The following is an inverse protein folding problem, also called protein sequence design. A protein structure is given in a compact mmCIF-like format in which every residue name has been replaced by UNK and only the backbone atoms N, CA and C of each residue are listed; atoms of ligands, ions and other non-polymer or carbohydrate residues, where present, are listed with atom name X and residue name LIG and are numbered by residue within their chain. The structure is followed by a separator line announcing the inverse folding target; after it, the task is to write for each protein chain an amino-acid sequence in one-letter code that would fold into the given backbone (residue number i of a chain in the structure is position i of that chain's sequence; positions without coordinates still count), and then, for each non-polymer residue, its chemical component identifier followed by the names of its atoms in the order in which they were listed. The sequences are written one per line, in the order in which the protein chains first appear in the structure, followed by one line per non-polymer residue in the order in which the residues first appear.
data_IF_109624012974
#
_entry.id   IF_109624012974
#
_cell.length_a   1.000
_cell.length_b   1.000
_cell.length_c   1.000
_cell.angle_alpha   90.00
_cell.angle_beta   90.00
_cell.angle_gamma   90.00
#
_symmetry.space_group_name_H-M   'P 1'
#
loop_
_entity.id
_entity.type
_entity.pdbx_description
1 polymer ?
#
# COMPACT_ATOMS: atom_id res chain seq x y z
N UNK A 1 -11.08 -4.61 -0.58
CA UNK A 1 -9.67 -5.22 -0.81
C UNK A 1 -9.48 -3.65 -1.87
N UNK A 2 -9.70 -2.89 -2.90
CA UNK A 2 -8.98 -1.98 -3.11
C UNK A 2 -9.21 -0.99 -1.97
N UNK A 3 -9.79 -0.46 -1.08
CA UNK A 3 -9.52 -0.13 -0.36
C UNK A 3 -8.25 -0.31 0.56
N UNK A 4 -8.15 -1.34 0.80
CA UNK A 4 -7.22 -1.73 1.49
C UNK A 4 -5.52 -1.51 0.61
N UNK A 5 -5.53 -1.73 -0.56
CA UNK A 5 -4.59 -1.33 -1.22
C UNK A 5 -4.07 0.29 -1.25
N UNK A 6 -4.90 1.27 -0.96
CA UNK A 6 -4.92 2.54 -1.15
C UNK A 6 -4.33 2.59 0.19
N UNK A 7 -4.80 2.09 1.37
CA UNK A 7 -4.50 1.98 2.96
C UNK A 7 -2.92 1.57 2.93
N UNK A 8 -2.50 0.51 2.05
CA UNK A 8 -1.01 0.23 2.18
C UNK A 8 -0.28 1.14 1.88
N UNK A 9 -0.93 1.93 0.60
CA UNK A 9 0.25 2.73 -0.50
C UNK A 9 0.45 3.59 0.75
N UNK A 10 -0.67 4.39 1.53
CA UNK A 10 -0.57 5.63 2.36
C UNK A 10 0.31 5.35 3.39
N UNK A 11 0.29 3.99 3.86
CA UNK A 11 1.34 3.71 4.86
C UNK A 11 2.22 3.66 4.48
N UNK A 12 2.96 3.25 3.24
CA UNK A 12 3.96 2.73 3.02
C UNK A 12 4.61 4.68 2.80
N UNK A 13 3.97 5.22 2.01
CA UNK A 13 4.11 6.60 1.44
C UNK A 13 3.89 7.82 2.05
N UNK A 14 3.05 7.56 3.11
CA UNK A 14 2.88 8.53 3.94
C UNK A 14 1.75 10.12 3.31
N UNK A 15 1.25 9.22 2.15
CA UNK A 15 0.05 10.24 1.83
C UNK A 15 -0.64 9.78 0.74
N UNK A 16 -2.23 9.86 0.70
CA UNK A 16 -3.44 9.46 -0.05
C UNK A 16 -3.09 8.93 -1.73
N UNK A 17 -3.07 7.94 -1.84
CA UNK A 17 -3.18 7.40 -3.58
C UNK A 17 -3.95 8.27 -4.52
N UNK A 18 -5.05 8.32 -4.32
CA UNK A 18 -6.01 8.81 -4.87
C UNK A 18 -6.87 10.03 -4.21
N UNK A 19 -6.54 10.98 -4.04
CA UNK A 19 -7.06 12.26 -3.50
C UNK A 19 -7.96 12.99 -4.34
N UNK A 20 -8.74 12.32 -4.94
CA UNK A 20 -9.99 12.76 -5.58
C UNK A 20 -11.40 14.17 -4.46
N UNK A 21 -11.77 15.10 -5.20
CA UNK A 21 -12.43 15.71 -4.43
C UNK A 21 -13.89 14.92 -5.37
N UNK A 22 -13.68 15.10 -6.31
CA UNK A 22 -15.13 14.46 -7.14
C UNK A 22 -14.95 13.45 -7.71
N UNK A 23 -16.32 13.10 -8.41
CA UNK A 23 -15.92 11.37 -9.11
C UNK A 23 -14.83 11.50 -10.40
N UNK A 24 -15.09 12.49 -11.00
CA UNK A 24 -13.99 12.94 -11.96
C UNK A 24 -12.58 13.12 -11.71
N UNK A 25 -12.56 13.84 -10.72
CA UNK A 25 -10.76 13.66 -10.31
C UNK A 25 -10.49 12.79 -9.76
N UNK A 26 -11.60 12.12 -8.78
CA UNK A 26 -11.32 10.43 -8.41
C UNK A 26 -10.36 9.50 -9.69
N UNK A 27 -11.16 9.52 -10.83
CA UNK A 27 -10.74 8.50 -11.75
C UNK A 27 -9.99 8.86 -12.33
N UNK A 28 -9.94 10.29 -12.85
CA UNK A 28 -8.53 10.85 -13.64
C UNK A 28 -7.55 10.35 -12.92
N UNK A 29 -7.04 10.66 -11.20
CA UNK A 29 -5.58 10.58 -10.56
C UNK A 29 -6.19 8.91 -10.68
N UNK A 30 -6.83 7.87 -10.38
CA UNK A 30 -6.25 6.74 -10.81
C UNK A 30 -6.06 6.27 -11.90
N UNK A 31 -6.08 6.57 -13.14
CA UNK A 31 -5.91 6.94 -14.49
C UNK A 31 -4.39 7.22 -14.85
N UNK A 32 -4.01 8.36 -13.86
CA UNK A 32 -2.78 8.84 -13.89
C UNK A 32 -1.77 7.84 -13.79
N UNK A 33 -1.85 7.23 -12.34
CA UNK A 33 -1.27 6.52 -11.72
C UNK A 33 -1.44 5.08 -11.92
N UNK A 34 -2.56 4.24 -12.47
CA UNK A 34 -2.35 2.99 -12.72
C UNK A 34 -2.16 2.88 -14.33
N UNK A 35 -2.67 3.83 -15.08
CA UNK A 35 -2.83 3.89 -16.40
C UNK A 35 -4.39 3.74 -16.84
N UNK A 36 -4.55 3.61 -18.01
CA UNK A 36 -6.01 3.74 -18.59
C UNK A 36 -6.32 2.06 -18.78
N UNK A 37 -7.19 1.93 -17.88
CA UNK A 37 -7.82 0.68 -18.58
C UNK A 37 -8.46 0.18 -19.99
N UNK A 38 -7.42 -0.63 -20.85
CA UNK A 38 -7.33 -0.88 -22.42
C UNK A 38 -7.97 -2.71 -22.01
N UNK A 39 -8.45 -3.32 -23.10
CA UNK A 39 -8.81 -4.32 -23.29
C UNK A 39 -7.39 -5.83 -22.83
N UNK A 40 -6.01 -4.82 -22.62
CA UNK A 40 -5.22 -5.77 -22.32
C UNK A 40 -4.18 -5.01 -20.96
N UNK A 41 -4.78 -4.59 -20.64
CA UNK A 41 -4.26 -3.90 -19.17
C UNK A 41 -4.69 -4.05 -18.19
N UNK A 42 -3.35 -4.39 -17.46
CA UNK A 42 -3.51 -4.65 -16.20
C UNK A 42 -2.31 -3.33 -15.58
N UNK A 43 -1.80 -2.71 -14.20
CA UNK A 43 -1.90 -1.60 -14.01
C UNK A 43 -0.39 -2.27 -13.69
N UNK A 44 0.39 -0.99 -14.75
CA UNK A 44 1.71 -0.82 -14.45
C UNK A 44 2.56 -1.08 -12.93
N UNK A 45 3.20 -2.09 -13.04
CA UNK A 45 4.08 -2.90 -11.64
C UNK A 45 4.99 -1.33 -11.64
N UNK A 46 5.65 -0.97 -12.96
CA UNK A 46 6.66 -0.05 -12.58
C UNK A 46 6.27 1.05 -11.99
N UNK A 47 5.08 1.31 -12.61
CA UNK A 47 4.66 2.91 -11.97
C UNK A 47 4.33 3.01 -10.45
N UNK A 48 4.33 1.72 -9.68
CA UNK A 48 3.47 1.85 -8.94
C UNK A 48 5.54 1.86 -8.02
N UNK A 49 5.94 0.91 -8.03
CA UNK A 49 7.61 1.06 -7.75
C UNK A 49 8.22 2.36 -6.76
N UNK A 50 7.92 3.39 -8.10
CA UNK A 50 8.19 4.77 -8.16
C UNK A 50 7.15 5.36 -7.00
N UNK A 51 6.17 4.95 -6.92
CA UNK A 51 4.75 5.68 -5.81
C UNK A 51 5.39 5.47 -4.23
N UNK A 52 5.70 4.06 -4.24
CA UNK A 52 5.89 3.81 -2.77
C UNK A 52 7.32 2.81 -2.26
N UNK A 53 8.47 3.89 -2.08
CA UNK A 53 9.90 3.74 -2.38
C UNK A 53 10.41 2.53 -1.06
N UNK A 54 9.07 2.87 -0.04
CA UNK A 54 9.51 1.81 1.47
C UNK A 54 9.12 0.51 0.84
N UNK A 55 8.29 0.18 0.02
CA UNK A 55 7.84 -1.12 -0.32
C UNK A 55 9.09 -2.15 -0.87
N UNK A 56 9.53 -2.86 -0.35
CA UNK A 56 9.98 -3.95 -1.02
C UNK A 56 9.49 -4.60 -2.33
N UNK A 57 9.71 -5.46 -3.33
CA UNK A 57 9.10 -5.86 -4.80
C UNK A 57 7.96 -7.21 -4.52
N UNK A 58 8.44 -7.66 -3.01
CA UNK A 58 7.15 -8.53 -2.49
C UNK A 58 5.81 -7.12 -2.16
N UNK A 59 5.99 -6.41 -1.56
CA UNK A 59 5.30 -5.19 -1.08
C UNK A 59 4.45 -4.47 -2.30
N UNK A 60 5.18 -4.26 -3.47
CA UNK A 60 4.67 -3.94 -4.36
C UNK A 60 3.80 -4.96 -5.61
N UNK A 61 4.00 -6.37 -5.39
CA UNK A 61 3.66 -7.00 -6.35
C UNK A 61 2.15 -7.36 -5.34
N UNK A 62 1.41 -7.12 -3.86
CA UNK A 62 0.47 -7.29 -2.89
C UNK A 62 0.00 -6.06 -3.74
N UNK A 63 0.31 -4.93 -3.36
CA UNK A 63 0.10 -3.55 -3.31
C UNK A 63 -0.96 -3.56 -5.29
N UNK A 64 0.10 -4.28 -6.09
CA UNK A 64 -0.63 -4.10 -7.21
C UNK A 64 -1.62 -5.43 -7.51
N UNK A 65 -1.49 -6.81 -6.71
CA UNK A 65 -2.63 -7.57 -7.07
C UNK A 65 -3.89 -7.22 -6.02
N UNK A 66 -3.84 -5.82 -5.21
CA UNK A 66 -4.99 -5.25 -4.53
C UNK A 66 -5.69 -3.93 -5.15
N UNK A 67 -4.77 -3.27 -6.55
CA UNK A 67 -4.96 -2.43 -7.58
C UNK A 67 -6.09 -2.66 -8.47
N UNK A 68 -6.18 -4.20 -8.67
CA UNK A 68 -6.72 -4.41 -9.88
C UNK A 68 -8.41 -3.69 -10.20
N UNK A 69 -8.86 -2.94 -11.25
CA UNK A 69 -9.95 -2.54 -11.95
C UNK A 69 -10.94 -3.56 -11.85
N UNK A 70 -10.64 -4.85 -12.08
CA UNK A 70 -12.33 -5.49 -11.82
C UNK A 70 -12.10 -6.00 -10.42
N UNK A 71 -13.25 -6.07 -9.88
CA UNK A 71 -13.15 -6.79 -8.91
C UNK A 71 -13.49 -7.99 -8.14
N UNK A 72 -13.42 -8.92 -9.27
CA UNK A 72 -13.48 -10.36 -9.50
C UNK A 72 -11.51 -10.83 -9.62
N UNK A 73 -10.79 -9.61 -10.50
CA UNK A 73 -9.25 -9.83 -10.18
C UNK A 73 -8.72 -9.31 -9.13
N UNK A 74 -9.07 -8.96 -8.05
CA UNK A 74 -8.77 -8.57 -6.97
C UNK A 74 -8.16 -9.90 -5.82
N UNK A 75 -6.74 -10.08 -5.22
CA UNK A 75 -6.78 -10.61 -4.18
C UNK A 75 -7.51 -10.85 -3.25
N UNK A 76 -7.89 -12.01 -2.79
CA UNK A 76 -9.11 -11.60 -1.69
C UNK A 76 -8.01 -11.59 -0.31
N UNK A 77 -8.87 -11.28 0.91
CA UNK A 77 -8.30 -10.84 2.26
C UNK A 77 -7.31 -11.98 2.73
N UNK A 78 -8.42 -13.41 2.39
CA UNK A 78 -7.41 -14.61 3.27
C UNK A 78 -5.97 -14.95 2.08
N UNK A 79 -6.16 -14.42 0.89
CA UNK A 79 -5.13 -15.05 0.10
C UNK A 79 -3.75 -13.85 0.32
N UNK A 80 -4.32 -12.54 0.32
CA UNK A 80 -3.55 -11.61 0.79
C UNK A 80 -2.67 -11.92 2.37
N UNK A 81 -3.18 -12.53 2.88
CA UNK A 81 -2.62 -13.09 4.23
C UNK A 81 -1.56 -14.50 3.95
N UNK A 82 -1.68 -14.72 2.71
CA UNK A 82 -0.62 -15.78 2.17
C UNK A 82 0.51 -15.52 1.53
N UNK A 83 -0.04 -13.81 1.44
CA UNK A 83 0.81 -13.23 0.40
C UNK A 83 2.45 -13.34 1.13
N UNK A 84 3.51 -13.47 -0.07
CA UNK A 84 4.82 -13.37 0.50
C UNK A 84 5.10 -12.23 1.44
N UNK A 85 4.98 -10.95 0.66
CA UNK A 85 4.86 -10.04 1.36
C UNK A 85 4.81 -9.92 3.57
N UNK A 86 3.50 -10.93 3.69
CA UNK A 86 3.31 -10.82 4.84
C UNK A 86 3.59 -12.25 5.43
N UNK A 87 3.91 -13.11 4.61
CA UNK A 87 4.19 -14.27 5.38
C UNK A 87 5.89 -13.88 5.46
N UNK A 88 6.92 -13.75 5.10
CA UNK A 88 8.02 -13.41 5.32
C UNK A 88 8.01 -12.36 6.02
N UNK A 89 7.47 -11.98 6.45
CA UNK A 89 7.54 -10.75 7.64
C UNK A 89 6.75 -10.93 8.91
N UNK A 90 6.10 -11.85 9.13
CA UNK A 90 5.51 -12.38 10.66
C UNK A 90 5.73 -13.78 10.66
N UNK A 91 5.92 -13.97 12.06
CA UNK A 91 6.11 -15.49 12.64
C UNK A 91 5.34 -16.42 12.21
N UNK A 92 5.54 -17.60 11.75
CA UNK A 92 4.55 -18.45 11.75
C UNK A 92 2.89 -18.41 12.54
N UNK A 93 3.38 -18.73 13.73
CA UNK A 93 2.37 -18.60 14.98
C UNK A 93 1.31 -17.48 14.26
N UNK A 94 1.62 -16.47 14.24
CA UNK A 94 0.33 -15.46 13.39
C UNK A 94 -0.73 -15.85 12.85
N UNK A 95 -0.45 -17.09 11.67
CA UNK A 95 -1.79 -17.58 10.86
C UNK A 95 -2.26 -18.74 11.59
N UNK A 96 -1.36 -19.02 12.98
CA UNK A 96 -2.41 -20.39 12.96
C UNK A 96 -3.19 -19.82 14.81
N UNK A 97 -3.09 -18.13 15.09
CA UNK A 97 -3.97 -18.30 16.34
C UNK A 97 -5.59 -18.10 15.89
N UNK A 98 -6.18 -18.05 16.68
CA UNK A 98 -8.15 -17.95 16.78
C UNK A 98 -8.62 -16.75 16.56
N UNK A 99 -9.71 -16.68 15.99
CA UNK A 99 -10.18 -15.07 15.88
C UNK A 99 -10.31 -14.30 17.10
N UNK A 100 -10.36 -14.45 18.34
CA UNK A 100 -9.77 -13.85 19.38
C UNK A 100 -8.69 -13.70 19.86
N UNK A 101 -8.11 -14.02 19.69
CA UNK A 101 -6.20 -14.22 20.06
C UNK A 101 -5.89 -12.83 19.60
N UNK A 102 -4.46 -11.83 20.02
CA UNK A 102 -4.31 -10.81 19.79
C UNK A 102 -2.99 -11.51 18.99
N UNK A 103 -2.85 -10.39 17.77
CA UNK A 103 -1.01 -11.17 17.05
C UNK A 103 0.09 -10.50 17.90
N UNK A 104 -0.18 -9.58 19.27
CA UNK A 104 0.23 -9.59 19.79
C UNK A 104 1.06 -10.20 20.93
N UNK A 105 0.18 -11.02 21.02
CA UNK A 105 0.32 -12.26 22.34
C UNK A 105 1.85 -12.89 21.95
N UNK A 106 2.17 -13.07 19.86
CA UNK A 106 3.03 -13.58 19.77
C UNK A 106 4.62 -13.60 19.85
N UNK A 107 4.90 -14.43 20.47
CA UNK A 107 6.42 -14.20 20.60
C UNK A 107 7.01 -13.55 19.22
N UNK A 108 7.85 -12.76 19.00
CA UNK A 108 8.48 -12.05 18.31
C UNK A 108 7.50 -10.66 17.02
N UNK A 109 6.73 -10.85 17.91
CA UNK A 109 5.79 -9.88 17.08
C UNK A 109 5.78 -8.40 18.27
N UNK A 110 6.26 -7.43 17.76
CA UNK A 110 6.90 -6.34 18.76
C UNK A 110 6.57 -5.38 17.86
N UNK A 111 5.65 -4.25 18.48
CA UNK A 111 5.61 -2.77 18.04
C UNK A 111 7.20 -2.07 18.13
N UNK A 112 7.51 -2.07 16.65
CA UNK A 112 9.12 -0.60 16.47
C UNK A 112 8.26 0.83 17.04
N UNK A 113 8.82 1.68 17.89
CA UNK A 113 8.79 3.10 18.30
C UNK A 113 9.72 3.48 16.87
N UNK A 114 9.10 4.48 16.30
CA UNK A 114 9.20 5.17 15.09
C UNK A 114 10.18 6.30 15.81
N UNK A 115 10.94 6.25 16.78
CA UNK A 115 12.18 7.18 16.59
C UNK A 115 12.51 8.24 15.63
N UNK A 116 11.86 9.22 15.89
CA UNK A 116 12.09 9.75 14.52
C UNK A 116 13.39 10.17 14.03
N UNK A 117 13.82 9.95 12.71
CA UNK A 117 15.11 10.46 12.31
C UNK A 117 15.72 12.06 12.57
N UNK A 118 16.54 12.58 13.17
CA UNK A 118 16.80 13.39 13.68
C UNK A 118 17.03 14.68 12.53
N UNK A 119 16.48 14.58 11.41
CA UNK A 119 16.98 14.82 10.38
C UNK A 119 15.64 15.45 9.08
N UNK A 120 14.54 15.40 9.39
CA UNK A 120 13.25 15.55 8.17
C UNK A 120 12.73 16.54 8.28
N UNK A 121 13.43 17.43 9.22
CA UNK A 121 12.48 18.91 8.72
C UNK A 121 12.99 20.16 7.84
N UNK A 122 13.94 19.36 7.02
CA UNK A 122 14.07 20.11 5.43
C UNK A 122 13.98 19.41 4.60
N UNK A 123 13.26 18.38 4.71
CA UNK A 123 12.29 17.97 3.31
C UNK A 123 10.39 18.38 3.40
N UNK A 124 10.16 18.34 4.41
CA UNK A 124 8.95 19.08 4.43
C UNK A 124 8.82 20.43 4.08
N UNK A 125 9.52 21.49 4.28
CA UNK A 125 9.56 22.86 3.95
C UNK A 125 9.81 22.71 2.40
N UNK A 126 10.40 21.83 1.03
CA UNK A 126 10.95 22.21 0.05
C UNK A 126 9.54 21.85 -0.75
N UNK A 127 8.36 21.50 -0.65
CA UNK A 127 6.86 21.66 -1.05
C UNK A 127 6.01 22.86 -0.84
N UNK A 128 6.33 23.53 -0.04
CA UNK A 128 5.65 24.69 0.21
C UNK A 128 5.82 25.97 -0.24
N UNK A 129 5.01 26.50 -1.10
CA UNK A 129 5.44 27.88 -1.91
C UNK A 129 6.19 27.68 -2.82
N UNK A 130 5.97 27.91 -4.12
CA UNK A 130 6.28 29.20 -5.36
C UNK A 130 4.57 28.81 -5.98
N UNK A 131 3.23 29.74 -5.51
CA UNK A 131 2.76 30.46 -6.42
C UNK A 131 3.18 32.14 -6.19
N UNK A 132 3.23 32.47 -7.45
CA UNK A 132 3.59 33.88 -7.38
C UNK A 132 2.19 34.40 -8.22
#
# INVERSE_FOLDING_TARGET
MWGVGCILYEMAAQQALFPGSTTDQQLDLIFRRLGTPTAATHPSLFRLSHLAPRLDPSGIDLLYSLLQYEGQMRISARDSMNHRFLRSSLPRAVYELNDQDSVLNVPGVILVNESRPKHSEDRYRKFRIKDG
#
